data_IF_761465547769
#
_entry.id   IF_761465547769
#
_cell.length_a   1.000
_cell.length_b   1.000
_cell.length_c   1.000
_cell.angle_alpha   90.00
_cell.angle_beta   90.00
_cell.angle_gamma   90.00
#
_symmetry.space_group_name_H-M   'P 1'
#
loop_
_entity.id
_entity.type
_entity.pdbx_description
1 polymer ?
#
# COMPACT_ATOMS: atom_id res chain seq x y z
N UNK A 1 17.57 7.88 -19.51
CA UNK A 1 16.98 6.76 -18.82
C UNK A 1 15.41 6.76 -18.92
N UNK A 2 14.88 5.55 -19.97
CA UNK A 2 13.34 5.70 -19.59
C UNK A 2 12.90 4.58 -18.42
N UNK A 3 12.82 5.26 -16.93
CA UNK A 3 12.11 4.30 -15.71
C UNK A 3 11.09 3.61 -16.64
N UNK A 4 11.08 2.45 -17.34
CA UNK A 4 10.05 1.42 -17.24
C UNK A 4 9.55 0.81 -16.13
N UNK A 5 8.59 0.67 -15.69
CA UNK A 5 7.91 0.29 -14.41
C UNK A 5 7.51 -0.78 -14.61
N UNK A 6 7.20 -1.38 -15.90
CA UNK A 6 6.16 -2.28 -16.17
C UNK A 6 7.69 -3.90 -16.58
N UNK A 7 8.52 -3.28 -16.91
CA UNK A 7 9.64 -4.55 -16.42
C UNK A 7 10.80 -4.71 -15.59
N UNK A 8 10.30 -3.70 -14.66
CA UNK A 8 11.21 -3.90 -13.57
C UNK A 8 10.26 -4.75 -12.61
N UNK A 9 10.46 -5.96 -12.23
CA UNK A 9 9.47 -6.95 -11.60
C UNK A 9 8.26 -7.17 -11.81
N UNK A 10 7.65 -8.57 -11.57
CA UNK A 10 6.70 -8.89 -11.80
C UNK A 10 5.74 -8.99 -10.72
N UNK A 11 4.36 -8.66 -10.94
CA UNK A 11 3.39 -9.31 -9.52
C UNK A 11 3.42 -10.78 -9.54
N UNK A 12 3.60 -11.47 -8.88
CA UNK A 12 3.31 -13.08 -8.73
C UNK A 12 1.79 -13.26 -8.57
N UNK A 13 1.06 -13.75 -8.96
CA UNK A 13 -0.24 -14.44 -8.89
C UNK A 13 -0.54 -16.12 -9.06
N UNK A 14 0.42 -16.87 -9.66
CA UNK A 14 0.27 -18.09 -10.29
C UNK A 14 -0.55 -18.86 -9.13
N UNK A 15 -0.05 -18.53 -8.01
CA UNK A 15 -0.80 -19.85 -6.49
C UNK A 15 -2.43 -19.50 -7.09
N UNK A 16 -2.69 -18.43 -7.80
CA UNK A 16 -4.32 -17.93 -7.76
C UNK A 16 -4.68 -18.89 -8.57
N UNK A 17 -3.95 -19.22 -9.67
CA UNK A 17 -3.88 -19.71 -11.29
C UNK A 17 -4.68 -21.20 -10.81
N UNK A 18 -4.11 -22.26 -9.75
CA UNK A 18 -3.89 -23.31 -9.77
C UNK A 18 -5.75 -23.51 -9.24
N UNK A 19 -7.04 -22.44 -8.87
CA UNK A 19 -7.94 -22.81 -8.34
C UNK A 19 -8.32 -23.08 -6.91
N UNK A 20 -6.83 -23.47 -6.16
CA UNK A 20 -6.99 -24.07 -4.63
C UNK A 20 -7.89 -23.04 -3.94
N UNK A 21 -8.67 -23.14 -3.06
CA UNK A 21 -9.61 -22.52 -1.91
C UNK A 21 -7.93 -22.02 -1.07
N UNK A 22 -7.51 -22.57 -0.70
CA UNK A 22 -6.37 -22.32 0.23
C UNK A 22 -5.76 -20.96 -0.30
N UNK A 23 -5.51 -21.22 -1.70
CA UNK A 23 -4.50 -20.35 -1.49
C UNK A 23 -5.56 -18.28 -2.19
N UNK A 24 -6.89 -18.90 -2.11
CA UNK A 24 -7.34 -17.27 -2.31
C UNK A 24 -7.74 -17.29 -0.37
N UNK A 25 -7.77 -18.33 0.31
CA UNK A 25 -7.68 -17.96 1.49
C UNK A 25 -6.41 -17.13 2.24
N UNK A 26 -5.60 -17.96 1.57
CA UNK A 26 -4.19 -17.02 2.26
C UNK A 26 -3.85 -15.61 1.32
N UNK A 27 -4.51 -15.28 0.18
CA UNK A 27 -4.39 -14.27 -0.86
C UNK A 27 -4.98 -13.38 -0.11
N UNK A 28 -6.15 -13.56 0.34
CA UNK A 28 -7.55 -12.50 0.84
C UNK A 28 -6.88 -11.82 2.02
N UNK A 29 -5.68 -11.97 2.69
CA UNK A 29 -4.86 -11.29 3.42
C UNK A 29 -3.33 -10.93 3.53
N UNK A 30 -3.20 -11.40 2.28
CA UNK A 30 -1.77 -10.79 1.48
C UNK A 30 -0.81 -11.68 1.56
N UNK A 31 -1.01 -13.13 2.16
CA UNK A 31 -0.02 -14.12 1.13
C UNK A 31 0.11 -15.13 0.33
N UNK A 32 0.93 -15.63 0.02
CA UNK A 32 0.78 -16.39 -1.02
C UNK A 32 0.84 -15.65 -2.37
N UNK A 33 0.72 -14.07 -2.62
CA UNK A 33 0.97 -13.45 -3.43
C UNK A 33 2.26 -12.40 -3.36
N UNK A 34 2.79 -11.91 -4.40
CA UNK A 34 4.12 -10.77 -4.24
C UNK A 34 3.50 -9.63 -5.15
N UNK A 35 3.77 -8.39 -5.17
CA UNK A 35 3.48 -7.15 -5.89
C UNK A 35 4.83 -6.67 -5.91
N UNK A 36 5.35 -5.69 -6.67
CA UNK A 36 6.28 -4.48 -6.28
C UNK A 36 6.17 -3.68 -6.16
N UNK A 37 6.49 -2.63 -5.21
CA UNK A 37 6.24 -1.50 -4.40
C UNK A 37 5.24 -0.40 -5.36
N UNK A 38 5.84 -0.47 -6.52
CA UNK A 38 5.02 0.69 -7.40
C UNK A 38 3.89 0.17 -7.93
N UNK A 39 3.64 -1.27 -8.11
CA UNK A 39 2.36 -1.78 -8.54
C UNK A 39 1.45 -1.77 -7.09
N UNK A 40 2.11 -2.07 -6.15
CA UNK A 40 0.77 -1.71 -4.56
C UNK A 40 0.93 -0.22 -4.64
N UNK A 41 1.83 0.46 -4.66
CA UNK A 41 0.96 2.12 -4.61
C UNK A 41 0.25 2.36 -5.75
N UNK A 42 0.15 2.04 -7.69
CA UNK A 42 -0.67 2.28 -8.62
C UNK A 42 -2.08 1.60 -8.28
N UNK A 43 -1.81 0.53 -7.17
CA UNK A 43 -3.43 -0.48 -6.71
C UNK A 43 -3.92 0.27 -5.92
N UNK A 44 -3.65 0.81 -4.77
CA UNK A 44 -3.83 1.41 -3.82
C UNK A 44 -4.24 2.82 -3.90
N UNK A 45 -3.52 3.43 -5.22
CA UNK A 45 -3.96 5.40 -5.85
C UNK A 45 -5.35 5.00 -6.37
N UNK A 46 -5.42 3.59 -6.43
CA UNK A 46 -6.67 3.61 -7.39
C UNK A 46 -8.53 3.44 -6.48
N UNK A 47 -7.76 3.47 -5.17
CA UNK A 47 -8.97 3.50 -4.07
C UNK A 47 -8.75 5.09 -3.70
N UNK A 48 -7.75 5.60 -3.96
CA UNK A 48 -7.69 7.38 -3.65
C UNK A 48 -8.32 7.92 -4.96
N UNK A 49 -8.06 7.68 -6.23
CA UNK A 49 -8.90 8.12 -7.27
C UNK A 49 -9.78 7.81 -7.77
N UNK A 50 -11.00 7.81 -7.02
CA UNK A 50 -12.46 6.85 -7.19
C UNK A 50 -12.55 5.98 -7.92
N UNK A 51 -11.44 5.06 -7.72
CA UNK A 51 -11.75 3.54 -8.44
C UNK A 51 -10.88 3.36 -9.60
N UNK A 52 -10.11 4.49 -10.05
CA UNK A 52 -9.74 4.69 -11.57
C UNK A 52 -7.69 4.82 -11.36
N UNK A 53 -7.49 3.54 -12.06
CA UNK A 53 -5.98 3.42 -11.95
C UNK A 53 -5.47 4.18 -12.87
N UNK A 54 -4.49 4.61 -12.36
CA UNK A 54 -3.31 5.53 -13.42
C UNK A 54 -2.49 4.82 -13.80
N UNK A 55 -1.54 5.10 -14.60
CA UNK A 55 -0.12 4.86 -15.09
C UNK A 55 0.83 5.82 -14.33
N UNK A 56 1.80 5.31 -13.72
CA UNK A 56 3.03 6.07 -13.13
C UNK A 56 3.69 6.39 -14.05
N UNK A 57 3.99 7.64 -13.89
CA UNK A 57 4.89 8.35 -14.93
C UNK A 57 5.83 9.37 -13.51
N UNK A 58 7.42 9.98 -14.58
CA UNK A 58 8.00 10.28 -13.53
C UNK A 58 8.97 11.54 -14.17
N UNK A 59 8.21 11.88 -15.77
CA UNK A 59 9.09 12.86 -16.76
C UNK A 59 8.07 13.78 -16.21
N UNK A 60 8.16 15.38 -16.38
CA UNK A 60 7.33 16.24 -16.48
C UNK A 60 6.23 16.41 -18.04
N UNK A 61 7.50 15.77 -18.75
CA UNK A 61 6.83 15.46 -20.06
C UNK A 61 5.57 15.10 -20.22
N UNK A 62 5.47 13.54 -19.26
CA UNK A 62 4.93 13.16 -19.81
C UNK A 62 2.85 13.42 -19.04
N UNK A 63 2.08 13.09 -19.67
CA UNK A 63 0.19 13.51 -19.12
C UNK A 63 -0.11 12.38 -18.33
N UNK A 64 -0.62 12.94 -17.23
CA UNK A 64 -1.32 11.60 -16.68
C UNK A 64 -2.43 10.70 -17.81
N UNK A 65 -2.16 9.97 -17.64
CA UNK A 65 -2.94 8.67 -18.19
C UNK A 65 -4.08 7.34 -17.43
N UNK A 66 -5.31 7.31 -17.77
CA UNK A 66 -5.94 6.52 -17.08
C UNK A 66 -5.68 5.37 -17.68
N UNK A 67 -5.06 3.86 -16.69
CA UNK A 67 -5.51 2.83 -17.33
C UNK A 67 -6.93 2.15 -17.49
N UNK A 68 -7.99 2.12 -16.35
CA UNK A 68 -8.82 1.57 -16.25
C UNK A 68 -9.78 2.29 -15.25
N UNK A 69 -11.18 2.09 -14.78
CA UNK A 69 -11.64 1.58 -13.87
C UNK A 69 -11.39 0.40 -13.43
N UNK A 70 -11.05 0.07 -12.02
CA UNK A 70 -10.88 -1.30 -11.60
C UNK A 70 -11.79 -1.80 -10.34
N UNK A 71 -12.36 -0.41 -9.30
CA UNK A 71 -13.59 -0.67 -8.75
C UNK A 71 -14.30 0.60 -9.05
N UNK A 72 -15.92 0.47 -8.48
CA UNK A 72 -16.93 1.29 -8.31
C UNK A 72 -16.14 2.76 -7.46
N UNK A 73 -16.76 3.71 -7.95
CA UNK A 73 -16.60 5.12 -6.55
C UNK A 73 -17.43 4.54 -5.49
N UNK A 74 -18.05 4.24 -5.65
CA UNK A 74 -18.88 3.75 -4.30
C UNK A 74 -17.85 2.83 -3.23
N UNK A 75 -17.53 1.64 -4.17
CA UNK A 75 -16.48 0.73 -3.54
C UNK A 75 -15.35 1.59 -2.93
N UNK A 76 -14.52 2.40 -3.87
CA UNK A 76 -13.86 2.94 -3.16
C UNK A 76 -14.03 3.75 -2.52
N UNK A 77 -15.04 4.52 -2.06
CA UNK A 77 -15.35 5.29 -0.78
C UNK A 77 -15.77 4.52 0.27
N UNK A 78 -16.13 3.51 0.45
CA UNK A 78 -16.15 2.72 1.26
C UNK A 78 -15.05 2.45 1.94
N UNK A 79 -14.14 1.56 1.09
CA UNK A 79 -12.80 1.32 1.47
C UNK A 79 -12.10 2.47 2.55
N UNK A 80 -12.07 3.89 1.75
CA UNK A 80 -11.61 4.94 2.18
C UNK A 80 -12.17 4.84 3.49
N UNK A 81 -13.64 4.73 3.59
CA UNK A 81 -14.14 5.07 4.84
C UNK A 81 -13.61 3.57 5.94
N UNK A 82 -13.46 2.87 5.43
CA UNK A 82 -12.83 1.47 6.70
C UNK A 82 -11.58 1.83 7.18
N UNK A 83 -10.61 2.51 5.77
CA UNK A 83 -8.85 2.95 6.33
C UNK A 83 -8.93 3.80 7.16
N UNK A 84 -9.63 5.12 7.30
CA UNK A 84 -10.10 6.01 7.99
C UNK A 84 -10.30 5.46 9.28
N UNK A 85 -11.20 4.53 9.83
CA UNK A 85 -11.94 3.85 10.40
C UNK A 85 -10.61 3.23 11.53
N UNK A 86 -9.96 2.21 10.79
CA UNK A 86 -8.67 1.80 11.37
C UNK A 86 -7.64 2.82 11.83
N UNK A 87 -7.49 3.68 11.23
CA UNK A 87 -6.72 4.87 12.01
C UNK A 87 -6.90 4.98 12.89
N UNK A 88 -8.57 5.76 13.44
CA UNK A 88 -8.66 6.44 14.32
C UNK A 88 -8.53 5.42 15.62
N UNK A 89 -8.86 4.31 15.25
CA UNK A 89 -8.42 2.92 16.42
C UNK A 89 -6.82 2.16 16.70
N UNK A 90 -6.00 3.05 15.88
CA UNK A 90 -4.68 2.93 15.79
C UNK A 90 -4.03 4.22 16.21
N UNK A 91 -3.93 5.04 17.36
CA UNK A 91 -3.62 6.51 17.50
C UNK A 91 -2.14 6.75 16.78
N UNK A 92 -1.11 5.94 16.56
CA UNK A 92 0.11 6.28 16.55
C UNK A 92 0.00 6.30 14.54
N UNK A 93 -0.98 6.43 13.89
CA UNK A 93 -0.95 6.95 12.69
C UNK A 93 -1.60 7.99 12.42
N UNK A 94 -2.77 8.68 13.50
CA UNK A 94 -3.11 9.55 13.58
C UNK A 94 -2.91 11.13 13.24
N UNK A 95 -2.95 12.00 12.56
CA UNK A 95 -2.37 13.21 12.31
C UNK A 95 -3.32 14.00 12.70
N UNK A 96 -3.36 14.82 13.70
CA UNK A 96 -4.32 15.91 14.35
C UNK A 96 -4.85 16.99 13.17
N UNK A 97 -6.07 17.48 13.09
CA UNK A 97 -7.04 17.99 11.89
C UNK A 97 -6.43 17.36 10.80
N UNK A 98 -6.39 16.40 10.42
CA UNK A 98 -6.41 15.45 9.04
C UNK A 98 -7.06 14.56 9.11
N UNK A 99 -7.66 13.81 8.03
CA UNK A 99 -8.45 12.52 8.12
C UNK A 99 -7.11 11.99 7.13
N UNK A 100 -6.58 11.00 7.50
CA UNK A 100 -5.72 9.62 6.77
C UNK A 100 -6.62 8.49 6.73
N UNK A 101 -6.05 8.25 5.51
CA UNK A 101 -6.58 6.90 5.26
C UNK A 101 -5.13 5.99 5.31
N UNK A 102 -5.83 4.69 5.61
CA UNK A 102 -3.74 3.89 5.61
C UNK A 102 -4.47 2.43 6.19
N UNK A 103 -3.05 1.51 5.99
CA UNK A 103 -2.97 0.26 5.93
C UNK A 103 -1.72 -0.60 6.35
N UNK A 104 -1.87 -0.78 7.65
CA UNK A 104 -0.37 -1.68 7.87
C UNK A 104 -0.59 -3.01 6.96
N UNK A 105 1.00 -3.74 6.79
CA UNK A 105 1.42 -5.25 6.51
C UNK A 105 2.37 -5.58 7.17
N UNK A 106 1.94 -6.46 7.64
CA UNK A 106 3.29 -7.04 8.06
C UNK A 106 3.15 -8.94 7.47
N UNK A 107 4.03 -9.27 6.92
CA UNK A 107 4.56 -10.44 6.35
C UNK A 107 5.86 -11.49 6.74
N UNK A 108 5.44 -12.80 7.01
CA UNK A 108 6.44 -13.38 7.25
C UNK A 108 7.04 -13.84 5.91
N UNK A 109 8.42 -13.54 5.96
CA UNK A 109 9.47 -14.04 4.74
C UNK A 109 9.64 -15.20 4.66
N UNK A 110 8.98 -16.13 2.91
CA UNK A 110 9.40 -17.46 2.93
C UNK A 110 10.67 -17.72 3.23
N UNK A 111 10.71 -19.15 4.07
CA UNK A 111 11.84 -19.80 3.45
C UNK A 111 11.90 -20.87 2.45
N UNK A 112 12.90 -20.64 1.27
CA UNK A 112 12.59 -21.61 0.17
C UNK A 112 13.49 -22.46 0.21
N UNK A 113 14.30 -22.55 1.41
CA UNK A 113 15.15 -23.62 1.60
C UNK A 113 14.33 -24.94 2.18
N UNK A 114 13.72 -24.54 3.57
CA UNK A 114 13.08 -25.67 4.17
C UNK A 114 11.38 -25.65 4.02
N UNK A 115 10.88 -24.72 3.24
CA UNK A 115 9.58 -24.38 3.37
C UNK A 115 8.87 -23.80 4.03
N UNK A 116 7.75 -23.16 4.45
CA UNK A 116 7.37 -22.34 5.39
C UNK A 116 7.42 -20.71 5.01
N UNK A 117 7.86 -20.01 6.56
CA UNK A 117 8.13 -18.96 6.46
C UNK A 117 9.45 -18.63 7.75
N UNK A 118 10.37 -18.05 8.20
CA UNK A 118 11.24 -17.62 8.45
C UNK A 118 10.65 -16.82 9.87
N UNK A 119 11.22 -16.48 10.80
CA UNK A 119 10.66 -15.28 11.72
C UNK A 119 11.09 -14.06 11.43
N UNK A 120 11.59 -13.49 10.01
CA UNK A 120 11.75 -12.78 9.70
C UNK A 120 10.18 -12.01 8.97
N UNK A 121 10.06 -10.72 9.37
CA UNK A 121 8.96 -9.97 8.64
C UNK A 121 9.69 -8.77 8.39
N UNK A 122 8.53 -8.78 6.83
CA UNK A 122 8.47 -7.38 6.41
C UNK A 122 7.60 -6.45 6.39
N UNK A 123 7.63 -5.55 6.75
CA UNK A 123 6.52 -4.74 7.43
C UNK A 123 6.40 -3.54 6.23
N UNK A 124 5.31 -3.64 5.94
CA UNK A 124 4.85 -2.07 5.40
C UNK A 124 3.59 -1.13 5.86
N UNK A 125 3.16 0.13 5.64
CA UNK A 125 2.54 0.76 5.59
C UNK A 125 2.10 1.32 4.37
N UNK A 126 1.04 1.66 3.76
CA UNK A 126 0.44 2.63 3.04
C UNK A 126 -0.74 3.47 3.49
N UNK A 127 -0.27 4.65 2.87
CA UNK A 127 -1.66 5.65 3.27
C UNK A 127 -1.78 6.78 2.36
N UNK A 128 -2.97 7.55 2.29
CA UNK A 128 -3.09 9.15 1.60
C UNK A 128 -4.10 9.72 2.31
N UNK A 129 -3.57 11.25 2.13
CA UNK A 129 -4.07 12.45 3.17
C UNK A 129 -4.36 13.33 1.78
N UNK A 130 -5.22 14.43 1.42
CA UNK A 130 -6.66 13.86 2.82
C UNK A 130 -7.36 13.06 2.23
N UNK A 131 -8.32 11.82 3.02
CA UNK A 131 -8.86 11.07 2.94
C UNK A 131 -10.00 11.56 1.75
N UNK A 132 -10.37 12.64 1.87
CA UNK A 132 -11.45 13.08 1.29
C UNK A 132 -11.12 13.41 -0.19
N UNK A 133 -10.23 13.75 -0.23
CA UNK A 133 -9.64 14.72 -1.44
C UNK A 133 -7.92 14.58 -1.59
N UNK A 134 -7.64 13.39 -2.06
CA UNK A 134 -6.44 12.73 -1.84
C UNK A 134 -5.52 13.67 -2.49
N UNK A 135 -4.06 14.11 -2.42
CA UNK A 135 -3.12 14.97 -2.67
C UNK A 135 -1.76 14.23 -2.82
N UNK A 136 -1.80 13.04 -2.16
CA UNK A 136 -0.69 12.25 -2.12
C UNK A 136 -1.24 10.42 -1.34
N UNK A 137 0.36 9.95 -1.86
CA UNK A 137 -0.06 8.51 -0.89
C UNK A 137 1.21 8.25 -0.81
N UNK A 138 1.77 7.46 0.38
CA UNK A 138 3.11 7.17 0.46
C UNK A 138 2.84 5.57 0.92
N UNK A 139 3.63 4.58 0.58
CA UNK A 139 4.17 3.49 0.91
C UNK A 139 5.95 3.58 1.87
N UNK A 140 5.61 3.02 2.82
CA UNK A 140 7.04 2.95 4.09
C UNK A 140 6.84 1.08 3.62
N UNK A 141 8.18 0.79 3.52
CA UNK A 141 8.62 -0.77 3.21
C UNK A 141 9.52 -0.82 4.29
N UNK A 142 9.76 -1.51 5.15
CA UNK A 142 11.29 -2.16 6.08
C UNK A 142 11.40 -3.93 5.93
N UNK A 143 12.21 -4.18 5.38
CA UNK A 143 12.74 -5.69 5.09
C UNK A 143 13.37 -6.06 6.59
N UNK A 144 13.08 -7.03 7.55
CA UNK A 144 13.68 -7.67 8.16
C UNK A 144 14.24 -6.41 9.63
N UNK A 145 13.51 -5.47 9.85
CA UNK A 145 13.35 -4.70 11.41
C UNK A 145 13.51 -5.81 12.38
N UNK A 146 15.14 -5.42 13.38
CA UNK A 146 15.82 -6.19 14.26
C UNK A 146 14.66 -5.02 15.42
N UNK A 147 14.30 -6.22 16.19
CA UNK A 147 13.92 -5.76 17.73
C UNK A 147 12.74 -5.86 17.45
N UNK A 148 12.03 -5.50 16.12
CA UNK A 148 10.49 -5.18 16.26
C UNK A 148 10.11 -5.45 15.18
N UNK A 149 9.48 -6.55 15.34
CA UNK A 149 8.67 -7.05 14.11
C UNK A 149 6.90 -6.67 13.91
N UNK A 150 6.54 -5.81 14.62
CA UNK A 150 5.34 -5.02 14.48
C UNK A 150 5.29 -3.79 13.50
N UNK A 151 4.65 -3.46 12.35
CA UNK A 151 4.60 -2.59 11.43
C UNK A 151 3.89 -1.32 11.98
N UNK A 152 3.44 -1.40 13.05
CA UNK A 152 2.59 -0.40 14.23
C UNK A 152 3.95 0.33 14.62
N UNK A 153 5.02 -0.24 14.95
CA UNK A 153 5.92 0.11 15.71
C UNK A 153 7.38 0.94 15.14
N UNK A 154 7.11 0.41 14.08
CA UNK A 154 8.36 0.52 12.52
C UNK A 154 7.79 1.49 11.57
N UNK A 155 7.52 1.35 10.84
CA UNK A 155 7.18 2.20 9.52
C UNK A 155 5.92 3.08 9.61
N UNK A 156 5.10 2.41 10.90
CA UNK A 156 3.78 3.54 11.51
C UNK A 156 4.11 4.76 11.92
N UNK A 157 5.10 4.63 12.27
CA UNK A 157 5.62 6.32 13.16
C UNK A 157 6.28 7.20 11.60
N UNK A 158 7.11 6.47 11.27
CA UNK A 158 7.73 6.96 10.01
C UNK A 158 6.98 7.57 9.04
N UNK A 159 5.46 6.69 8.85
CA UNK A 159 4.73 7.28 7.78
C UNK A 159 4.03 8.47 8.39
N UNK A 160 3.45 8.94 9.53
CA UNK A 160 3.43 9.58 10.30
C UNK A 160 3.98 11.16 10.05
N UNK A 161 5.23 11.09 10.43
CA UNK A 161 6.16 12.14 10.22
C UNK A 161 6.30 12.24 8.84
N UNK A 162 6.27 11.57 8.01
CA UNK A 162 6.36 12.21 6.20
C UNK A 162 5.28 13.04 6.04
N UNK A 163 3.87 12.43 6.08
CA UNK A 163 3.00 12.48 6.44
C UNK A 163 2.78 14.10 6.56
N UNK A 164 2.55 14.13 8.04
CA UNK A 164 2.52 15.48 8.70
C UNK A 164 3.45 16.68 8.09
N UNK A 165 5.17 16.64 7.46
CA UNK A 165 5.97 16.68 7.19
C UNK A 165 5.19 17.81 5.49
N UNK A 166 4.65 16.73 4.46
CA UNK A 166 3.94 16.78 3.17
C UNK A 166 2.58 18.01 3.36
N UNK A 167 1.63 17.26 4.10
CA UNK A 167 0.94 18.49 4.68
C UNK A 167 1.12 19.69 5.05
N UNK A 168 1.95 20.05 5.97
CA UNK A 168 2.50 21.19 6.33
C UNK A 168 3.17 21.84 5.01
N UNK A 169 3.59 21.39 4.39
CA UNK A 169 4.62 21.89 3.24
C UNK A 169 4.07 22.42 2.55
N UNK A 170 2.83 21.61 1.90
CA UNK A 170 1.91 22.15 0.63
C UNK A 170 0.72 22.75 1.32
N UNK A 171 0.98 22.81 2.12
CA UNK A 171 -0.28 23.88 2.93
C UNK A 171 -2.01 23.02 2.83
N UNK A 172 -1.61 22.26 2.77
CA UNK A 172 -2.77 21.11 2.17
C UNK A 172 -3.71 20.99 3.25
#
# INVERSE_FOLDING_TARGET
AIIDFDKRGRANFENLKNGRDINFATASFGHGVSVTPIKLLSAISAIANAGIMMKPYILTSDSPEAVKRVISEETAEKITKMMVSAIKKNVIADIPNYSVAGKTGTAYVPDFEKGGYTDDVLNTYIGFAPASTPKFIILIKLDKPAGAPLAGLTVVPAFRELAQFVLNYYNI
#
